data_IF_320595974167
#
_entry.id   IF_320595974167
#
_cell.length_a   1.000
_cell.length_b   1.000
_cell.length_c   1.000
_cell.angle_alpha   90.00
_cell.angle_beta   90.00
_cell.angle_gamma   90.00
#
_symmetry.space_group_name_H-M   'P 1'
#
loop_
_entity.id
_entity.type
_entity.pdbx_description
1 polymer ?
#
# COMPACT_ATOMS: atom_id res chain seq x y z
N UNK A 1 9.86 -22.54 27.52
CA UNK A 1 9.41 -21.96 28.64
C UNK A 1 9.41 -20.22 28.19
N UNK A 2 9.04 -19.67 27.67
CA UNK A 2 9.44 -18.14 27.69
C UNK A 2 8.60 -17.44 29.11
N UNK A 3 9.37 -16.98 29.84
CA UNK A 3 9.38 -16.36 31.12
C UNK A 3 8.29 -15.11 30.53
N UNK A 4 6.68 -14.93 30.90
CA UNK A 4 6.91 -13.80 31.07
C UNK A 4 6.77 -12.52 31.64
N UNK A 5 7.19 -11.10 31.28
CA UNK A 5 7.79 -10.66 32.17
C UNK A 5 6.65 -10.60 33.48
N UNK A 6 7.19 -10.39 34.68
CA UNK A 6 6.28 -9.90 36.11
C UNK A 6 6.12 -8.42 36.03
N UNK A 7 4.78 -8.07 36.06
CA UNK A 7 3.97 -6.80 36.02
C UNK A 7 4.79 -6.11 37.09
N UNK A 8 5.56 -4.34 36.62
CA UNK A 8 6.35 -3.94 36.99
C UNK A 8 5.05 -2.88 38.23
N UNK A 9 5.87 -2.65 39.17
CA UNK A 9 5.08 -1.32 40.09
C UNK A 9 4.35 -0.29 39.17
N UNK A 10 3.49 0.47 39.33
CA UNK A 10 2.74 1.21 38.90
C UNK A 10 3.35 2.69 38.67
N UNK A 11 4.39 2.64 39.11
CA UNK A 11 5.16 3.94 39.61
C UNK A 11 6.18 4.29 38.73
N UNK A 12 6.76 2.79 38.03
CA UNK A 12 7.93 2.67 37.41
C UNK A 12 7.25 3.05 35.65
N UNK A 13 8.52 4.48 35.66
CA UNK A 13 8.31 4.90 34.22
C UNK A 13 9.52 4.22 33.43
N UNK A 14 9.16 3.90 32.01
CA UNK A 14 9.64 2.57 31.46
C UNK A 14 10.00 3.65 30.24
N UNK A 15 11.01 3.75 29.90
CA UNK A 15 11.45 4.83 28.22
C UNK A 15 11.80 3.32 27.53
N UNK A 16 10.96 2.79 26.40
CA UNK A 16 11.48 2.47 25.11
C UNK A 16 11.68 2.73 24.02
N UNK A 17 12.69 2.57 23.32
CA UNK A 17 12.96 2.88 22.02
C UNK A 17 13.26 1.55 21.01
N UNK A 18 12.15 2.38 19.77
CA UNK A 18 11.54 1.62 19.11
C UNK A 18 12.39 1.73 17.52
N UNK A 19 13.24 0.62 16.92
CA UNK A 19 14.05 0.63 15.25
C UNK A 19 13.35 0.49 14.46
N UNK A 20 12.81 0.66 13.59
CA UNK A 20 12.14 0.05 12.50
C UNK A 20 11.23 -0.63 12.40
N UNK A 21 10.02 -0.54 13.75
CA UNK A 21 9.04 -1.70 14.18
C UNK A 21 8.10 -1.54 13.28
N UNK A 22 8.06 -0.71 12.12
CA UNK A 22 6.93 -0.68 11.22
C UNK A 22 7.51 -2.63 10.27
N UNK A 23 6.68 -3.49 10.52
CA UNK A 23 6.77 -4.25 9.19
C UNK A 23 6.38 -3.80 8.51
N UNK A 24 5.53 -3.17 7.99
CA UNK A 24 4.35 -2.84 6.62
C UNK A 24 4.66 -1.57 6.17
N UNK A 25 4.57 -1.75 4.88
CA UNK A 25 4.09 0.28 4.09
C UNK A 25 2.76 0.11 3.68
N UNK A 26 2.18 1.42 4.01
CA UNK A 26 1.06 1.95 3.34
C UNK A 26 1.10 2.41 2.67
N UNK A 27 0.26 2.20 0.90
CA UNK A 27 0.52 3.22 0.04
C UNK A 27 -1.01 3.59 -0.64
N UNK A 28 -1.18 4.67 -0.99
CA UNK A 28 -2.43 5.35 -1.18
C UNK A 28 -2.10 5.63 -2.82
N UNK A 29 -2.48 5.05 -3.51
CA UNK A 29 -2.51 4.86 -4.98
C UNK A 29 -3.52 5.44 -5.37
N UNK A 30 -4.01 6.25 -6.86
CA UNK A 30 -4.83 6.66 -7.96
C UNK A 30 -4.71 5.78 -9.41
N UNK A 31 -5.23 5.46 -9.78
CA UNK A 31 -5.23 4.51 -11.10
C UNK A 31 -6.23 6.00 -11.99
N UNK A 32 -5.26 6.37 -13.56
CA UNK A 32 -5.67 7.58 -14.09
C UNK A 32 -5.67 6.49 -15.27
N UNK A 33 -7.59 6.37 -15.97
CA UNK A 33 -7.74 6.12 -16.77
C UNK A 33 -8.10 6.92 -18.05
N UNK A 34 -7.67 7.05 -19.78
CA UNK A 34 -8.03 7.71 -20.65
C UNK A 34 -9.39 7.35 -20.35
N UNK A 35 -10.57 6.44 -20.78
CA UNK A 35 -11.57 5.90 -20.51
C UNK A 35 -11.88 5.73 -19.18
N UNK A 36 -13.04 7.04 -18.88
CA UNK A 36 -13.78 7.31 -17.72
C UNK A 36 -15.13 6.54 -17.86
N UNK A 37 -14.97 5.34 -18.41
CA UNK A 37 -16.36 4.64 -18.46
C UNK A 37 -15.65 3.12 -18.04
N UNK A 38 -14.82 2.69 -17.20
CA UNK A 38 -13.78 1.36 -16.91
C UNK A 38 -14.29 1.62 -15.40
N UNK A 39 -15.60 0.78 -15.10
CA UNK A 39 -15.70 0.73 -13.98
C UNK A 39 -14.55 -0.86 -13.00
N UNK A 40 -13.83 -0.28 -12.80
CA UNK A 40 -12.75 -1.37 -12.00
C UNK A 40 -13.68 -1.70 -10.43
N UNK A 41 -13.27 -2.98 -10.31
CA UNK A 41 -14.12 -3.33 -8.78
C UNK A 41 -13.05 -3.99 -8.13
N UNK A 42 -12.98 -4.01 -7.05
CA UNK A 42 -11.82 -4.02 -5.65
C UNK A 42 -11.17 -5.61 -6.01
N UNK A 43 -11.83 -6.67 -6.62
CA UNK A 43 -11.01 -7.73 -6.81
C UNK A 43 -10.56 -7.70 -8.42
N UNK A 44 -10.72 -7.39 -8.93
CA UNK A 44 -10.23 -6.70 -10.42
C UNK A 44 -8.67 -5.62 -9.97
N UNK A 45 -8.98 -4.67 -9.56
CA UNK A 45 -7.97 -3.68 -9.00
C UNK A 45 -6.80 -4.86 -8.05
N UNK A 46 -7.25 -5.13 -7.47
CA UNK A 46 -6.15 -6.51 -6.77
C UNK A 46 -5.62 -7.36 -7.90
N UNK A 47 -6.44 -7.77 -8.60
CA UNK A 47 -6.15 -9.06 -9.42
C UNK A 47 -4.54 -8.27 -10.37
N UNK A 48 -5.43 -6.77 -11.07
CA UNK A 48 -4.49 -6.17 -12.05
C UNK A 48 -2.97 -6.10 -11.20
N UNK A 49 -3.01 -5.65 -9.95
CA UNK A 49 -1.48 -5.54 -9.22
C UNK A 49 -1.11 -6.52 -8.98
N UNK A 50 -1.59 -7.92 -8.69
CA UNK A 50 -0.73 -9.05 -8.62
C UNK A 50 -0.66 -9.15 -10.35
N UNK A 51 -1.15 -9.15 -11.30
CA UNK A 51 -0.72 -9.74 -12.80
C UNK A 51 0.63 -8.47 -12.77
N UNK A 52 0.61 -6.90 -12.67
CA UNK A 52 1.96 -6.39 -12.78
C UNK A 52 3.54 -6.88 -11.89
N UNK A 53 3.15 -7.25 -10.83
CA UNK A 53 3.61 -7.76 -10.03
C UNK A 53 4.14 -9.28 -10.83
N UNK A 54 3.51 -10.04 -11.57
CA UNK A 54 4.23 -11.07 -12.31
C UNK A 54 4.26 -11.01 -13.18
N UNK A 55 4.46 -10.03 -13.68
CA UNK A 55 4.80 -9.44 -15.17
C UNK A 55 6.70 -8.39 -15.04
N UNK A 56 6.59 -8.12 -14.02
CA UNK A 56 8.17 -7.70 -13.58
C UNK A 56 8.56 -8.12 -12.93
N UNK A 57 8.25 -8.98 -11.86
CA UNK A 57 9.19 -9.87 -10.55
C UNK A 57 8.71 -11.17 -10.83
N UNK A 58 8.23 -12.00 -12.13
CA UNK A 58 7.87 -13.01 -12.14
C UNK A 58 6.72 -13.72 -11.47
N UNK A 59 7.35 -15.08 -10.68
CA UNK A 59 6.10 -15.96 -9.92
C UNK A 59 5.97 -15.48 -8.83
N UNK A 60 7.19 -14.90 -8.32
CA UNK A 60 8.36 -14.82 -7.29
C UNK A 60 7.69 -13.40 -6.64
N UNK A 61 7.03 -12.31 -7.64
CA UNK A 61 6.40 -11.22 -7.41
C UNK A 61 5.27 -11.20 -7.07
N UNK A 62 4.72 -12.20 -7.88
CA UNK A 62 3.19 -12.79 -8.01
C UNK A 62 2.60 -13.23 -6.16
N UNK A 63 3.62 -13.94 -5.28
CA UNK A 63 3.56 -14.26 -4.07
C UNK A 63 3.75 -13.42 -3.09
N UNK A 64 4.03 -11.88 -3.45
CA UNK A 64 3.91 -10.91 -2.05
C UNK A 64 2.74 -10.74 -1.54
N UNK A 65 2.46 -11.15 -0.36
CA UNK A 65 1.75 -10.82 0.60
C UNK A 65 1.14 -9.38 0.13
N UNK A 66 0.15 -9.06 -0.15
CA UNK A 66 -0.72 -7.71 -0.70
C UNK A 66 -1.83 -7.48 -0.29
N UNK A 67 -2.37 -6.81 0.50
CA UNK A 67 -3.53 -6.42 1.24
C UNK A 67 -4.15 -5.08 0.30
N UNK A 68 -5.14 -4.79 0.08
CA UNK A 68 -6.00 -3.76 -0.49
C UNK A 68 -7.17 -3.56 0.65
N UNK A 69 -6.67 -2.53 1.34
CA UNK A 69 -7.51 -2.43 2.42
C UNK A 69 -8.46 -1.29 1.98
N UNK A 70 -8.54 -0.80 1.34
CA UNK A 70 -9.61 0.28 1.27
C UNK A 70 -9.87 0.41 -0.54
N UNK A 71 -11.00 0.66 -1.33
CA UNK A 71 -10.64 0.84 -2.38
C UNK A 71 -11.94 1.66 -3.28
N UNK A 72 -11.92 2.71 -3.58
CA UNK A 72 -13.43 4.02 -3.74
C UNK A 72 -13.06 3.45 -5.44
N UNK A 73 -14.34 2.87 -6.05
CA UNK A 73 -14.80 2.58 -7.36
C UNK A 73 -14.84 3.83 -8.20
N UNK A 74 -14.92 5.38 -7.56
CA UNK A 74 -15.26 6.49 -8.12
C UNK A 74 -14.18 7.31 -8.32
N UNK A 75 -13.14 7.08 -7.77
CA UNK A 75 -12.05 7.83 -7.52
C UNK A 75 -11.49 7.16 -8.29
N UNK A 76 -11.42 5.25 -8.38
CA UNK A 76 -10.05 4.43 -9.05
C UNK A 76 -9.15 4.75 -7.58
N UNK A 77 -9.04 4.93 -6.45
CA UNK A 77 -8.17 4.96 -5.47
C UNK A 77 -8.02 4.02 -4.56
N UNK A 78 -6.84 3.20 -4.40
CA UNK A 78 -7.17 2.25 -3.42
C UNK A 78 -5.66 2.62 -2.23
N UNK A 79 -5.75 2.12 -0.98
CA UNK A 79 -5.01 1.36 -0.15
C UNK A 79 -4.52 0.67 -0.18
N UNK A 80 -3.15 0.05 -0.14
CA UNK A 80 -2.68 -0.90 -0.50
C UNK A 80 -1.68 -1.08 1.14
N UNK A 81 -1.15 -2.25 1.56
CA UNK A 81 -0.56 -2.90 2.47
C UNK A 81 0.14 -4.08 2.33
N UNK A 82 1.72 -3.45 1.95
CA UNK A 82 3.04 -4.58 2.08
C UNK A 82 3.93 -4.54 3.02
N UNK A 83 4.74 -5.83 3.08
CA UNK A 83 5.52 -5.85 3.70
C UNK A 83 6.91 -5.24 3.28
N UNK A 84 7.98 -4.84 4.41
CA UNK A 84 8.73 -3.55 4.02
C UNK A 84 9.62 -4.26 2.56
N UNK A 85 9.55 -5.87 2.85
CA UNK A 85 10.97 -6.40 1.74
C UNK A 85 9.73 -6.51 0.26
N UNK A 86 8.54 -6.41 0.13
CA UNK A 86 8.08 -6.22 -0.56
C UNK A 86 7.93 -4.82 -1.07
N UNK A 87 8.16 -3.78 -0.69
CA UNK A 87 7.18 -2.62 -1.03
C UNK A 87 8.01 -2.02 -2.13
N UNK A 88 9.45 -1.85 -2.99
CA UNK A 88 10.20 -1.27 -3.67
C UNK A 88 10.02 -2.23 -4.98
N UNK A 89 9.41 -3.71 -4.35
CA UNK A 89 9.34 -4.42 -5.93
C UNK A 89 7.42 -4.35 -6.30
N UNK A 90 6.80 -3.98 -5.39
CA UNK A 90 5.37 -3.13 -5.77
C UNK A 90 5.46 -1.96 -6.47
N UNK A 91 6.27 -0.73 -5.77
CA UNK A 91 6.75 0.69 -6.54
C UNK A 91 6.98 0.50 -7.65
N UNK A 92 7.80 -0.61 -8.01
CA UNK A 92 8.23 -0.12 -9.50
C UNK A 92 7.54 -1.00 -10.52
N UNK A 93 6.76 -2.09 -10.16
CA UNK A 93 5.81 -2.87 -11.15
C UNK A 93 4.74 -2.10 -11.16
N UNK A 94 3.85 -0.82 -10.24
CA UNK A 94 3.18 0.37 -10.43
C UNK A 94 3.25 1.15 -11.27
N UNK A 95 4.86 1.38 -11.39
CA UNK A 95 5.16 3.05 -11.67
C UNK A 95 5.24 2.56 -13.38
N UNK A 96 5.83 1.15 -13.57
CA UNK A 96 5.57 0.11 -15.32
C UNK A 96 4.49 0.05 -15.79
N UNK A 97 3.61 0.32 -14.97
CA UNK A 97 2.32 -0.34 -15.61
C UNK A 97 2.02 0.84 -16.82
N UNK A 98 1.42 0.20 -17.44
CA UNK A 98 1.24 0.88 -18.75
C UNK A 98 -0.73 0.61 -19.36
N UNK A 99 -0.57 -0.23 -18.69
CA UNK A 99 -1.99 -0.80 -19.55
C UNK A 99 -3.16 -1.48 -18.81
N UNK A 100 -4.29 -1.12 -18.85
CA UNK A 100 -5.36 -2.10 -17.96
C UNK A 100 -6.34 -2.54 -18.86
N UNK A 101 -6.47 -3.73 -19.29
CA UNK A 101 -7.90 -4.21 -19.75
C UNK A 101 -7.78 -3.49 -21.42
N UNK A 102 -6.50 -3.65 -22.10
CA UNK A 102 -6.79 -2.94 -23.26
C UNK A 102 -6.46 -1.24 -23.32
N UNK A 103 -6.46 -0.30 -22.29
CA UNK A 103 -6.83 0.59 -22.33
C UNK A 103 -5.62 1.24 -21.65
N UNK A 104 -4.72 2.43 -21.93
CA UNK A 104 -3.56 2.95 -21.62
C UNK A 104 -4.41 3.55 -20.01
N UNK A 105 -3.74 3.33 -18.90
CA UNK A 105 -3.63 3.50 -17.81
C UNK A 105 -2.13 3.72 -16.67
N UNK A 106 -2.46 4.96 -16.55
CA UNK A 106 -1.35 5.27 -15.33
C UNK A 106 -1.60 5.05 -13.88
N UNK A 107 -0.56 4.23 -12.97
CA UNK A 107 -0.98 4.64 -10.85
C UNK A 107 -0.08 5.40 -11.12
N UNK A 108 -0.98 6.81 -10.22
CA UNK A 108 0.15 8.03 -9.40
C UNK A 108 -0.15 7.63 -8.11
N UNK A 109 1.04 7.03 -7.51
CA UNK A 109 1.24 7.01 -6.09
C UNK A 109 1.27 8.57 -5.45
N UNK A 110 0.02 8.28 -4.43
CA UNK A 110 -0.72 10.13 -4.30
C UNK A 110 -0.02 9.97 -2.52
N UNK A 111 0.30 9.21 -1.65
CA UNK A 111 1.27 9.30 -0.67
C UNK A 111 1.75 7.82 -0.31
N UNK A 112 2.70 7.69 0.44
CA UNK A 112 3.22 6.43 1.16
C UNK A 112 3.66 6.71 2.68
N UNK A 113 3.07 5.15 3.43
CA UNK A 113 3.79 5.62 5.02
C UNK A 113 3.54 4.04 5.90
N UNK A 114 4.54 4.16 6.58
CA UNK A 114 4.43 3.44 7.57
C UNK A 114 2.86 2.93 8.55
N UNK A 115 2.36 3.94 9.07
CA UNK A 115 1.37 4.00 9.78
C UNK A 115 0.54 4.63 8.69
N UNK A 116 -0.98 4.11 8.88
CA UNK A 116 -2.60 4.36 8.46
C UNK A 116 -2.79 5.86 8.83
N UNK A 117 -2.51 6.11 10.06
CA UNK A 117 -3.15 7.44 10.58
C UNK A 117 -1.97 8.33 10.22
N UNK A 118 -0.53 8.40 9.67
CA UNK A 118 0.05 9.40 9.23
C UNK A 118 -0.55 9.34 7.62
N UNK A 119 -0.53 7.95 6.80
CA UNK A 119 -1.43 7.59 5.89
C UNK A 119 -2.80 8.89 5.12
N UNK A 120 -3.94 8.81 6.99
CA UNK A 120 -4.76 9.49 6.47
C UNK A 120 -5.05 11.15 6.90
N UNK A 121 -3.91 11.48 6.90
CA UNK A 121 -3.14 13.06 6.83
C UNK A 121 -2.50 13.12 5.62
N UNK A 122 -3.59 14.23 5.42
CA UNK A 122 -2.60 14.89 3.51
C UNK A 122 -1.03 15.59 3.83
N UNK A 123 -0.52 14.80 3.26
CA UNK A 123 0.62 14.64 2.93
C UNK A 123 1.50 15.87 2.24
N UNK A 124 0.79 15.80 1.24
CA UNK A 124 0.85 16.36 -0.47
C UNK A 124 0.31 17.66 -0.53
N UNK A 125 -0.54 18.30 0.24
CA UNK A 125 -1.36 19.83 0.02
C UNK A 125 -1.19 20.72 1.50
N UNK A 126 -1.46 19.68 2.21
CA UNK A 126 -1.28 20.35 4.07
C UNK A 126 -2.57 21.18 4.32
N UNK A 127 -3.14 21.80 3.50
CA UNK A 127 -4.21 22.77 3.40
C UNK A 127 -4.56 22.75 1.81
N UNK A 128 -5.83 22.65 1.90
CA UNK A 128 -7.14 22.87 0.79
C UNK A 128 -7.52 24.17 0.54
N UNK A 129 -7.03 25.13 -0.63
CA UNK A 129 -7.95 26.36 -0.19
C UNK A 129 -9.35 25.98 -1.52
#
# INVERSE_FOLDING_TARGET
MEERPKPSDPKAYERKVLKNCSEYQYLKIELVIEDKNIKLSAPQMKLFIVSALKDLHGAAGASIPLDLLKYDENNLSAILRVKNSGFVKLWTSLTLLRQCHGHQCSVRVLQTSPFLLALAGNSRELVLN
#
